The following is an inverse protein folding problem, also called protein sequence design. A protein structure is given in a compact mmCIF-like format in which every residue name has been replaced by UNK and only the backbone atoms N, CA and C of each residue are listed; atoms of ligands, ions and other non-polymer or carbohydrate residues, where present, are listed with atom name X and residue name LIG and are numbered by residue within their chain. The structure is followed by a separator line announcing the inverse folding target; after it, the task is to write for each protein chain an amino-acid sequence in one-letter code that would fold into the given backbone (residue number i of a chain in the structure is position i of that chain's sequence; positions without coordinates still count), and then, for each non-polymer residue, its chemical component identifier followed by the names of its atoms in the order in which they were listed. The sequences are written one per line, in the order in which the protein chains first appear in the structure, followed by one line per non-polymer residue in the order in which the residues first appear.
data_IF_400670539052
#
_entry.id   IF_400670539052
#
_cell.length_a   1.000
_cell.length_b   1.000
_cell.length_c   1.000
_cell.angle_alpha   90.00
_cell.angle_beta   90.00
_cell.angle_gamma   90.00
#
_symmetry.space_group_name_H-M   'P 1'
#
loop_
_entity.id
_entity.type
_entity.pdbx_description
1 polymer ?
#
# COMPACT_ATOMS: atom_id res chain seq x y z
N UNK A 1 4.38 37.35 12.55
CA UNK A 1 3.76 36.38 11.80
C UNK A 1 3.45 36.25 10.71
N UNK A 2 3.93 34.93 10.15
CA UNK A 2 3.70 34.83 8.42
C UNK A 2 2.87 34.37 8.38
N UNK A 3 2.07 34.60 7.40
CA UNK A 3 0.44 33.97 6.32
C UNK A 3 1.35 33.53 5.88
N UNK A 4 1.15 31.67 6.07
CA UNK A 4 1.20 31.01 5.59
C UNK A 4 0.65 30.66 4.42
N UNK A 5 0.62 31.07 2.94
CA UNK A 5 -0.51 31.25 1.89
C UNK A 5 -0.59 29.49 1.77
N UNK A 6 -1.60 29.42 1.91
CA UNK A 6 -2.39 28.41 1.72
C UNK A 6 -2.78 28.20 0.12
N UNK A 7 -1.80 27.49 -0.48
CA UNK A 7 -2.31 27.33 -2.35
C UNK A 7 -3.30 26.38 -1.94
N UNK A 8 -4.26 26.25 -2.97
CA UNK A 8 -5.20 25.76 -3.11
C UNK A 8 -5.34 24.74 -4.76
N UNK A 9 -5.95 23.73 -4.67
CA UNK A 9 -6.02 22.78 -5.80
C UNK A 9 -6.39 23.60 -7.05
N UNK A 10 -6.24 24.10 -8.10
CA UNK A 10 -7.16 24.69 -8.95
C UNK A 10 -8.07 24.08 -9.76
N UNK A 11 -7.95 22.54 -9.71
CA UNK A 11 -8.81 21.54 -9.95
C UNK A 11 -10.12 21.61 -8.92
N UNK A 12 -9.61 21.40 -8.03
CA UNK A 12 -10.59 20.39 -6.67
C UNK A 12 -11.30 21.55 -5.51
N UNK A 13 -10.01 22.35 -6.04
CA UNK A 13 -10.25 23.67 -5.04
C UNK A 13 -10.12 23.02 -3.00
N UNK A 14 -9.55 21.81 -3.38
CA UNK A 14 -8.91 21.41 -1.87
C UNK A 14 -7.50 22.57 -1.63
N UNK A 15 -7.38 22.23 -0.28
CA UNK A 15 -6.10 23.42 0.18
C UNK A 15 -4.87 22.09 -0.31
N UNK A 16 -3.74 22.31 -0.81
CA UNK A 16 -2.48 21.65 -0.71
C UNK A 16 -1.75 21.69 0.73
N UNK A 17 -1.80 20.43 1.53
CA UNK A 17 -0.44 20.77 2.49
C UNK A 17 0.08 19.75 2.43
N UNK A 18 1.37 20.47 2.14
CA UNK A 18 3.33 19.76 2.02
C UNK A 18 3.90 19.87 0.79
N UNK A 19 5.03 19.38 0.50
CA UNK A 19 6.01 19.55 -0.86
C UNK A 19 5.72 18.68 -2.08
N UNK A 20 4.80 17.80 -2.10
CA UNK A 20 4.22 17.40 -3.20
C UNK A 20 2.98 17.77 -3.79
N UNK A 21 3.30 19.03 -5.13
CA UNK A 21 2.38 20.30 -5.25
C UNK A 21 2.99 20.01 -7.12
N UNK A 22 2.21 19.61 -8.10
CA UNK A 22 2.48 20.02 -9.33
C UNK A 22 2.39 21.01 -10.01
N UNK A 23 3.34 22.04 -9.99
CA UNK A 23 3.23 23.11 -11.14
C UNK A 23 2.73 22.94 -12.78
N UNK A 24 1.57 23.66 -13.26
CA UNK A 24 1.69 23.41 -14.53
C UNK A 24 3.06 24.13 -15.23
N UNK A 25 3.50 23.86 -16.31
CA UNK A 25 4.44 23.81 -16.89
C UNK A 25 4.39 24.84 -17.97
N UNK A 26 3.34 25.62 -18.19
CA UNK A 26 2.89 26.75 -19.34
C UNK A 26 3.37 28.13 -18.21
N UNK A 27 4.55 28.80 -19.00
CA UNK A 27 5.44 29.76 -17.88
C UNK A 27 4.40 31.13 -17.54
N UNK A 28 3.01 30.81 -18.31
CA UNK A 28 1.94 32.27 -18.04
C UNK A 28 1.29 31.63 -16.60
N UNK A 29 1.28 30.30 -16.45
CA UNK A 29 0.00 29.71 -15.69
C UNK A 29 0.79 29.22 -14.08
N UNK A 30 0.51 30.38 -13.16
CA UNK A 30 0.88 30.08 -11.87
C UNK A 30 -0.08 28.93 -11.02
N UNK A 31 -0.96 28.11 -11.72
CA UNK A 31 -1.71 26.81 -11.13
C UNK A 31 -0.80 26.05 -10.39
N UNK A 32 -1.53 25.98 -9.27
CA UNK A 32 -0.45 24.25 -8.71
C UNK A 32 -2.23 23.08 -8.86
N UNK A 33 -1.52 21.26 -8.67
CA UNK A 33 -2.75 20.57 -8.74
C UNK A 33 -2.02 19.75 -7.72
N UNK A 34 -2.96 18.88 -6.98
CA UNK A 34 -2.50 18.16 -6.00
C UNK A 34 -2.37 16.93 -6.73
N UNK A 35 -1.45 15.95 -6.03
CA UNK A 35 -0.86 14.17 -6.83
C UNK A 35 -2.17 13.62 -7.07
N UNK A 36 -3.34 13.75 -6.38
CA UNK A 36 -4.02 13.25 -7.00
C UNK A 36 -4.95 13.34 -8.60
N UNK A 37 -5.20 15.20 -8.67
CA UNK A 37 -5.40 15.78 -9.72
C UNK A 37 -4.43 15.65 -10.73
N UNK A 38 -3.32 15.39 -10.38
CA UNK A 38 -2.37 15.25 -11.34
C UNK A 38 -1.88 13.90 -11.97
N UNK A 39 -3.16 13.11 -11.79
CA UNK A 39 -2.60 11.55 -12.42
C UNK A 39 -2.22 11.48 -13.93
N UNK A 40 -1.20 11.01 -14.50
CA UNK A 40 -0.45 11.25 -16.07
C UNK A 40 -1.76 10.01 -17.02
N UNK A 41 -2.88 9.51 -16.54
CA UNK A 41 -3.27 8.14 -17.15
C UNK A 41 -4.63 8.51 -17.87
N UNK A 42 -5.00 9.64 -17.80
CA UNK A 42 -6.46 10.47 -18.57
C UNK A 42 -6.00 11.04 -19.95
N UNK A 43 -4.95 11.52 -20.35
CA UNK A 43 -4.04 12.37 -21.51
C UNK A 43 -4.12 11.31 -23.30
N UNK A 44 -4.88 11.48 -23.81
CA UNK A 44 -4.98 11.08 -25.44
C UNK A 44 -3.46 10.95 -25.32
N UNK A 45 -3.16 10.14 -26.16
CA UNK A 45 -1.64 9.93 -27.31
C UNK A 45 -1.53 11.30 -27.95
N UNK A 46 -2.38 12.83 -28.07
CA UNK A 46 -1.61 13.76 -29.14
C UNK A 46 -1.08 14.39 -28.64
N UNK A 47 -1.25 14.73 -27.19
CA UNK A 47 -0.41 15.70 -26.59
C UNK A 47 0.92 15.06 -25.90
N UNK A 48 1.68 15.57 -26.05
CA UNK A 48 3.32 15.19 -26.04
C UNK A 48 3.50 15.73 -24.35
N UNK A 49 3.17 15.20 -23.50
CA UNK A 49 4.35 15.45 -21.97
C UNK A 49 4.37 16.49 -21.25
N UNK A 50 3.49 17.58 -21.51
CA UNK A 50 3.85 18.52 -20.46
C UNK A 50 2.31 19.01 -20.20
N UNK A 51 2.34 18.68 -18.18
CA UNK A 51 0.61 19.42 -17.67
C UNK A 51 0.47 20.47 -17.48
N UNK A 52 -0.20 20.54 -18.65
CA UNK A 52 -0.85 21.92 -19.75
C UNK A 52 -2.41 21.74 -18.61
N UNK A 53 -2.46 23.02 -17.99
CA UNK A 53 -3.95 23.34 -17.30
C UNK A 53 -5.13 23.48 -18.56
N UNK A 54 -6.04 22.80 -18.80
CA UNK A 54 -7.42 22.90 -19.76
C UNK A 54 -7.27 24.32 -20.22
N UNK A 55 -7.33 25.37 -19.27
CA UNK A 55 -7.52 26.63 -19.50
C UNK A 55 -6.27 27.25 -20.27
N UNK A 56 -4.98 26.86 -20.60
CA UNK A 56 -3.80 26.93 -21.07
C UNK A 56 -3.81 26.60 -22.51
N UNK A 57 -4.79 25.32 -22.81
CA UNK A 57 -4.66 24.54 -23.95
C UNK A 57 -5.78 24.75 -24.84
N UNK A 58 -6.47 25.70 -24.34
CA UNK A 58 -7.60 26.06 -25.19
C UNK A 58 -6.86 27.14 -26.27
N UNK A 59 -6.89 26.87 -27.93
CA UNK A 59 -6.51 27.32 -28.91
C UNK A 59 -7.02 28.91 -28.85
N UNK A 60 -5.90 30.07 -28.44
CA UNK A 60 -6.51 31.15 -28.61
C UNK A 60 -7.42 31.52 -30.65
N UNK A 61 -8.36 31.83 -30.23
CA UNK A 61 -9.14 31.57 -31.84
C UNK A 61 -8.07 33.39 -32.18
N UNK A 62 -7.20 33.07 -32.65
CA UNK A 62 -6.59 34.45 -33.27
C UNK A 62 -7.11 34.63 -34.96
N UNK A 63 -8.44 35.08 -34.77
CA UNK A 63 -9.05 36.04 -35.74
C UNK A 63 -8.65 36.25 -37.01
N UNK A 64 -7.84 35.40 -37.90
CA UNK A 64 -7.59 35.52 -38.97
C UNK A 64 -8.29 35.63 -40.17
N UNK A 65 -8.51 36.72 -40.74
CA UNK A 65 -9.62 37.51 -41.72
C UNK A 65 -8.90 36.51 -43.34
N UNK A 66 -10.37 35.45 -43.47
CA UNK A 66 -10.17 35.01 -45.17
C UNK A 66 -11.42 35.25 -45.83
N UNK A 67 -12.02 36.21 -46.38
CA UNK A 67 -12.61 37.12 -47.71
C UNK A 67 -12.84 35.31 -48.32
N UNK A 68 -14.09 35.14 -48.24
CA UNK A 68 -14.10 34.38 -49.80
C UNK A 68 -15.85 34.36 -49.93
N UNK A 69 -15.95 35.37 -50.84
CA UNK A 69 -17.07 35.64 -51.20
C UNK A 69 -18.22 34.52 -51.55
N UNK A 70 -19.68 34.66 -50.65
CA UNK A 70 -20.70 34.64 -51.83
C UNK A 70 -20.89 33.72 -53.22
N UNK A 71 -21.68 33.41 -53.42
CA UNK A 71 -22.61 32.56 -54.20
C UNK A 71 -23.92 32.61 -53.36
N UNK A 72 -24.68 32.91 -53.69
CA UNK A 72 -26.29 32.62 -53.28
C UNK A 72 -26.93 31.66 -54.03
N UNK A 73 -27.45 30.96 -53.96
CA UNK A 73 -28.90 30.71 -54.72
C UNK A 73 -29.78 29.90 -53.55
N UNK A 74 -30.60 30.71 -53.85
CA UNK A 74 -31.88 30.54 -53.07
C UNK A 74 -32.64 29.53 -53.45
N UNK A 75 -33.08 28.69 -52.92
CA UNK A 75 -34.67 27.81 -52.26
C UNK A 75 -34.04 27.54 -51.10
N UNK A 76 -35.20 28.50 -50.27
CA UNK A 76 -36.13 28.52 -48.94
C UNK A 76 -37.12 27.94 -49.54
N UNK A 77 -37.41 26.91 -49.93
CA UNK A 77 -38.18 25.67 -49.32
C UNK A 77 -38.76 25.24 -48.07
N UNK A 78 -39.44 26.14 -47.67
CA UNK A 78 -40.35 26.70 -46.11
C UNK A 78 -41.42 25.32 -46.52
N UNK A 79 -40.80 24.00 -45.49
CA UNK A 79 -41.55 22.76 -45.17
C UNK A 79 -41.96 22.90 -44.09
N UNK A 80 -42.77 23.66 -44.10
CA UNK A 80 -43.65 24.12 -42.54
C UNK A 80 -44.73 23.46 -42.60
N UNK A 81 -44.68 22.54 -41.74
CA UNK A 81 -45.53 21.02 -41.06
C UNK A 81 -44.71 20.34 -40.25
N UNK A 82 -44.06 21.16 -38.81
CA UNK A 82 -44.04 20.27 -38.00
C UNK A 82 -45.35 19.88 -37.35
N UNK A 83 -45.26 18.28 -37.61
CA UNK A 83 -46.52 17.50 -36.76
C UNK A 83 -45.83 17.38 -35.61
N UNK A 84 -46.36 17.98 -34.55
CA UNK A 84 -46.03 18.05 -33.32
C UNK A 84 -45.82 16.62 -32.83
N UNK A 85 -46.12 15.84 -32.89
CA UNK A 85 -45.54 14.17 -33.05
C UNK A 85 -44.46 14.16 -32.90
N UNK A 86 -43.81 14.58 -34.01
CA UNK A 86 -42.21 14.64 -34.58
C UNK A 86 -41.23 15.42 -33.34
N UNK A 87 -41.64 16.18 -32.74
CA UNK A 87 -40.98 17.19 -31.76
C UNK A 87 -41.17 16.60 -30.73
N UNK A 88 -42.15 15.88 -30.05
CA UNK A 88 -42.19 15.19 -28.74
C UNK A 88 -41.07 13.50 -28.76
N UNK A 89 -41.43 12.84 -30.45
CA UNK A 89 -40.53 11.72 -30.62
C UNK A 89 -38.83 12.23 -29.94
N UNK A 90 -38.13 13.14 -31.29
CA UNK A 90 -37.26 14.17 -30.65
C UNK A 90 -36.97 14.34 -29.39
N UNK A 91 -37.93 14.76 -28.23
CA UNK A 91 -37.59 15.08 -27.13
C UNK A 91 -37.17 13.68 -26.47
N UNK A 92 -37.80 13.05 -26.43
CA UNK A 92 -37.79 11.48 -25.61
C UNK A 92 -36.95 10.79 -26.32
N UNK A 93 -36.12 10.65 -27.39
CA UNK A 93 -34.96 10.58 -28.12
C UNK A 93 -34.15 11.22 -27.45
N UNK A 94 -33.74 12.58 -27.00
CA UNK A 94 -32.63 13.51 -26.37
C UNK A 94 -32.99 12.84 -24.85
N UNK A 95 -34.11 12.74 -24.12
CA UNK A 95 -33.81 12.12 -22.83
C UNK A 95 -33.48 10.51 -23.00
N UNK A 96 -34.17 10.19 -23.24
CA UNK A 96 -33.46 8.23 -23.29
C UNK A 96 -31.68 8.02 -23.64
N UNK A 97 -31.02 8.90 -24.65
CA UNK A 97 -29.57 9.30 -24.62
C UNK A 97 -28.92 9.69 -23.84
N UNK A 98 -29.83 10.79 -23.43
CA UNK A 98 -28.95 11.38 -21.87
C UNK A 98 -28.82 10.28 -20.63
N UNK A 99 -30.31 9.33 -20.63
CA UNK A 99 -30.18 8.31 -19.58
C UNK A 99 -29.60 6.72 -20.07
N UNK A 100 -28.95 7.16 -21.23
CA UNK A 100 -28.16 5.87 -21.79
C UNK A 100 -26.99 6.31 -21.14
N UNK A 101 -26.25 7.79 -21.53
CA UNK A 101 -24.82 8.09 -21.13
C UNK A 101 -24.64 8.04 -20.01
N UNK A 102 -25.80 8.53 -19.18
CA UNK A 102 -25.99 8.33 -17.27
C UNK A 102 -25.82 6.77 -16.84
N UNK A 103 -26.39 5.73 -17.36
CA UNK A 103 -26.05 4.55 -17.32
C UNK A 103 -25.07 3.92 -17.16
N UNK A 104 -24.30 3.97 -18.92
CA UNK A 104 -22.98 4.14 -19.00
C UNK A 104 -21.82 4.52 -18.35
N UNK A 105 -21.59 5.64 -17.47
CA UNK A 105 -20.88 6.04 -16.97
C UNK A 105 -21.18 5.35 -15.39
N UNK A 106 -22.17 5.40 -14.80
CA UNK A 106 -22.14 4.34 -13.95
C UNK A 106 -21.90 2.84 -13.81
N UNK A 107 -21.71 2.45 -14.93
CA UNK A 107 -21.43 1.23 -15.29
C UNK A 107 -20.14 0.94 -15.32
N UNK A 108 -19.42 1.88 -15.80
CA UNK A 108 -17.78 2.37 -16.26
C UNK A 108 -17.42 2.15 -14.79
N UNK A 109 -17.95 3.04 -13.79
CA UNK A 109 -17.58 3.30 -12.32
C UNK A 109 -17.82 1.92 -11.34
N UNK A 110 -19.09 1.68 -11.76
CA UNK A 110 -19.04 0.10 -10.98
C UNK A 110 -17.67 -0.98 -11.38
N UNK A 111 -17.52 -0.66 -12.98
CA UNK A 111 -16.75 -1.67 -13.27
C UNK A 111 -14.69 -1.49 -12.85
N UNK A 112 -14.94 0.15 -12.97
CA UNK A 112 -13.21 0.41 -11.98
C UNK A 112 -13.59 -0.18 -10.81
N UNK A 113 -14.79 -0.04 -9.92
CA UNK A 113 -14.81 -0.14 -8.49
C UNK A 113 -14.72 -1.71 -8.68
N UNK A 114 -15.20 -2.67 -9.19
CA UNK A 114 -14.76 -3.81 -8.90
C UNK A 114 -13.67 -4.52 -9.36
N UNK A 115 -12.55 -3.98 -10.30
CA UNK A 115 -11.40 -3.92 -10.56
C UNK A 115 -10.34 -3.75 -9.71
N UNK A 116 -10.50 -2.39 -8.75
CA UNK A 116 -9.68 -2.16 -8.17
C UNK A 116 -10.39 -3.17 -6.56
N UNK A 117 -11.41 -3.41 -6.09
CA UNK A 117 -11.97 -4.35 -5.31
C UNK A 117 -11.12 -5.87 -5.61
N UNK A 118 -11.21 -6.78 -6.74
CA UNK A 118 -10.61 -7.64 -7.44
C UNK A 118 -8.79 -7.39 -6.90
N UNK A 119 -8.32 -6.24 -7.30
CA UNK A 119 -6.87 -5.89 -6.90
C UNK A 119 -6.35 -6.04 -5.00
N UNK A 120 -7.20 -4.80 -4.59
CA UNK A 120 -6.93 -5.65 -2.69
C UNK A 120 -7.74 -6.71 -2.53
N UNK A 121 -7.94 -7.60 -3.12
CA UNK A 121 -8.71 -8.70 -2.95
C UNK A 121 -7.42 -9.52 -3.17
N UNK A 122 -6.27 -9.98 -3.91
CA UNK A 122 -5.50 -10.51 -4.61
C UNK A 122 -4.14 -10.16 -3.48
N UNK A 123 -4.34 -8.68 -3.54
CA UNK A 123 -3.01 -7.99 -1.82
C UNK A 123 -3.59 -8.60 -0.73
N UNK A 124 -4.95 -8.87 -0.56
CA UNK A 124 -5.07 -9.16 0.95
C UNK A 124 -4.53 -11.09 0.76
N UNK A 125 -4.98 -11.68 -0.10
CA UNK A 125 -4.97 -13.61 -0.48
C UNK A 125 -3.15 -13.21 -0.47
N UNK A 126 -2.43 -12.58 -1.15
CA UNK A 126 -0.76 -12.69 -0.70
C UNK A 126 0.03 -12.19 0.23
N UNK A 127 -0.74 -11.41 1.21
CA UNK A 127 -0.24 -11.00 2.39
C UNK A 127 -1.16 -12.33 3.85
N UNK A 128 -2.21 -12.79 3.74
CA UNK A 128 -2.69 -13.91 3.92
C UNK A 128 -1.74 -15.28 3.86
N UNK A 129 -1.23 -15.33 2.63
CA UNK A 129 -0.17 -16.39 1.91
C UNK A 129 1.08 -16.09 3.60
N UNK A 130 1.58 -15.50 2.99
CA UNK A 130 2.97 -14.56 3.27
C UNK A 130 2.94 -14.89 5.31
N UNK A 131 1.84 -14.54 5.88
CA UNK A 131 1.18 -14.71 6.95
C UNK A 131 1.59 -16.24 7.76
N UNK A 132 0.67 -16.86 6.97
CA UNK A 132 0.71 -18.06 7.23
C UNK A 132 1.67 -18.59 6.94
N UNK A 133 2.88 -18.75 6.14
CA UNK A 133 3.73 -19.04 6.20
C UNK A 133 5.21 -18.73 7.17
N UNK A 134 5.14 -17.76 7.68
CA UNK A 134 5.57 -17.26 8.86
C UNK A 134 5.32 -17.90 9.68
N UNK A 135 3.77 -18.32 10.37
CA UNK A 135 3.31 -18.91 11.32
C UNK A 135 4.09 -20.31 11.05
N UNK A 136 3.78 -20.78 10.48
CA UNK A 136 4.31 -22.18 9.91
C UNK A 136 5.81 -22.31 10.53
N UNK A 137 7.18 -21.15 10.13
CA UNK A 137 8.45 -21.56 10.90
C UNK A 137 8.49 -20.65 12.28
N UNK A 138 7.49 -20.00 12.70
CA UNK A 138 7.78 -19.52 14.15
C UNK A 138 7.04 -20.94 14.75
N UNK A 139 6.27 -21.90 14.32
CA UNK A 139 5.66 -23.45 14.76
C UNK A 139 6.59 -24.13 15.44
N UNK A 140 7.78 -24.09 14.04
CA UNK A 140 9.17 -25.15 14.12
C UNK A 140 9.65 -24.38 15.28
N UNK A 141 10.15 -23.26 15.34
CA UNK A 141 11.36 -22.68 16.09
C UNK A 141 10.68 -22.66 17.65
N UNK A 142 9.61 -22.67 18.04
CA UNK A 142 8.44 -23.32 19.32
C UNK A 142 9.05 -24.51 19.27
N UNK A 143 8.67 -25.88 18.75
CA UNK A 143 9.30 -26.81 18.65
C UNK A 143 10.58 -26.97 19.24
N UNK A 144 11.56 -26.30 18.22
CA UNK A 144 13.10 -26.48 18.74
C UNK A 144 13.62 -26.00 19.75
N UNK A 145 12.94 -24.81 20.42
CA UNK A 145 13.03 -24.35 22.03
C UNK A 145 12.58 -25.17 22.82
N UNK A 146 11.46 -26.16 22.66
CA UNK A 146 10.74 -26.94 23.65
C UNK A 146 11.70 -28.10 24.13
N UNK A 147 12.58 -28.40 22.94
CA UNK A 147 13.97 -29.60 22.61
C UNK A 147 14.64 -29.36 23.24
N UNK A 148 14.85 -27.86 23.06
CA UNK A 148 16.71 -27.66 23.97
C UNK A 148 16.57 -27.29 25.30
N UNK A 149 14.91 -27.13 25.49
CA UNK A 149 14.76 -26.87 27.12
C UNK A 149 14.88 -28.26 27.78
N UNK A 150 14.32 -29.67 27.35
CA UNK A 150 14.37 -30.38 27.68
C UNK A 150 15.58 -30.80 27.54
N UNK A 151 16.47 -30.60 26.67
CA UNK A 151 18.28 -30.95 26.73
C UNK A 151 18.58 -29.96 28.05
N UNK A 152 18.68 -28.96 27.54
CA UNK A 152 19.33 -28.22 29.28
C UNK A 152 18.81 -29.37 30.52
N UNK A 153 17.76 -29.16 30.87
CA UNK A 153 16.93 -30.54 32.06
C UNK A 153 17.95 -31.50 32.15
N UNK A 154 17.77 -32.14 30.98
CA UNK A 154 18.46 -33.41 31.32
C UNK A 154 20.35 -33.25 31.88
N UNK A 155 20.90 -32.80 30.69
CA UNK A 155 22.03 -32.09 31.64
C UNK A 155 22.36 -31.65 33.01
N UNK A 156 21.52 -31.00 33.38
CA UNK A 156 21.46 -30.14 34.58
C UNK A 156 21.22 -31.11 35.48
N UNK A 157 20.46 -32.23 35.36
CA UNK A 157 20.28 -33.40 36.39
C UNK A 157 21.38 -34.64 36.31
N UNK A 158 22.31 -34.60 35.24
CA UNK A 158 23.27 -34.89 34.79
C UNK A 158 24.49 -34.71 35.10
N UNK A 159 24.57 -33.31 35.21
CA UNK A 159 26.19 -32.84 36.52
C UNK A 159 25.20 -32.63 37.93
N UNK A 160 24.02 -32.57 38.25
CA UNK A 160 24.25 -32.28 39.93
C UNK A 160 24.74 -34.09 39.89
N UNK A 161 24.08 -35.15 39.57
CA UNK A 161 24.35 -36.38 39.47
C UNK A 161 25.69 -37.00 39.84
N UNK A 162 26.57 -36.11 39.06
CA UNK A 162 28.26 -36.26 38.67
C UNK A 162 28.43 -35.52 39.98
N UNK A 163 27.80 -34.24 40.37
CA UNK A 163 28.88 -33.31 41.79
C UNK A 163 28.34 -34.09 42.98
N UNK A 164 27.29 -34.51 43.14
CA UNK A 164 27.02 -35.14 44.12
C UNK A 164 27.89 -36.64 44.40
N UNK A 165 28.11 -37.62 43.17
CA UNK A 165 28.89 -38.55 43.60
C UNK A 165 30.28 -37.74 43.88
N UNK A 166 30.66 -37.31 43.78
CA UNK A 166 32.09 -36.29 43.67
C UNK A 166 32.33 -35.92 44.87
N UNK A 167 31.13 -35.28 45.16
CA UNK A 167 31.46 -35.00 46.85
C UNK A 167 31.70 -36.46 47.78
N UNK A 168 30.15 -37.18 47.49
CA UNK A 168 30.54 -38.78 48.09
C UNK A 168 31.74 -39.35 48.33
N UNK A 169 32.56 -39.21 46.73
CA UNK A 169 34.31 -40.09 47.05
C UNK A 169 34.59 -38.97 47.32
N UNK A 170 35.03 -37.51 47.62
CA UNK A 170 35.50 -36.84 48.06
C UNK A 170 35.91 -37.22 49.40
N UNK A 171 34.68 -37.20 50.38
CA UNK A 171 34.41 -37.95 51.67
C UNK A 171 34.93 -39.02 51.50
N UNK A 172 35.16 -39.82 51.00
CA UNK A 172 35.33 -41.36 51.33
C UNK A 172 36.68 -41.65 51.39
N UNK A 173 37.52 -40.60 50.43
CA UNK A 173 38.80 -40.75 50.18
C UNK A 173 39.51 -40.15 51.43
N UNK A 174 38.88 -38.65 52.26
CA UNK A 174 39.08 -38.18 53.03
C UNK A 174 39.05 -38.88 54.77
N UNK A 175 38.07 -39.48 54.58
CA UNK A 175 37.96 -40.42 55.66
C UNK A 175 38.87 -41.77 55.93
N UNK A 176 39.06 -42.39 55.00
CA UNK A 176 40.01 -43.37 54.83
C UNK A 176 41.50 -42.75 55.27
N UNK A 177 42.17 -41.82 54.17
CA UNK A 177 42.93 -41.36 54.54
C UNK A 177 43.11 -40.81 56.44
N UNK A 178 42.28 -40.40 56.67
CA UNK A 178 42.09 -39.97 58.20
C UNK A 178 42.06 -41.17 58.68
N UNK A 179 41.55 -42.30 59.09
CA UNK A 179 41.40 -43.50 59.73
C UNK A 179 43.02 -44.01 59.27
N UNK A 180 43.75 -43.92 58.41
CA UNK A 180 44.79 -44.35 58.31
C UNK A 180 45.71 -43.37 58.95
N UNK A 181 45.94 -42.35 59.47
CA UNK A 181 46.76 -41.49 60.10
C UNK A 181 46.59 -42.06 61.55
N UNK A 182 45.14 -41.96 61.75
CA UNK A 182 45.01 -42.33 62.85
C UNK A 182 45.35 -44.03 63.39
N UNK A 183 44.98 -44.77 62.54
CA UNK A 183 45.60 -45.84 62.76
C UNK A 183 47.63 -46.19 62.88
N UNK A 184 48.83 -45.15 62.16
CA UNK A 184 49.22 -45.48 62.54
C UNK A 184 50.09 -44.45 63.79
N UNK A 185 49.11 -43.25 63.98
CA UNK A 185 49.34 -42.89 65.56
C UNK A 185 49.48 -43.93 66.42
N UNK A 186 48.30 -44.33 66.51
CA UNK A 186 47.89 -45.36 67.93
C UNK A 186 48.83 -46.55 67.81
N UNK A 187 49.61 -46.99 66.48
CA UNK A 187 50.57 -47.92 66.64
C UNK A 187 51.94 -47.71 67.20
N UNK A 188 51.95 -46.19 66.59
CA UNK A 188 53.68 -45.61 67.55
C UNK A 188 53.29 -45.51 68.88
N UNK A 189 52.29 -45.09 69.39
CA UNK A 189 51.92 -45.01 71.04
C UNK A 189 52.29 -46.33 71.97
N UNK A 190 51.65 -47.51 71.21
CA UNK A 190 51.79 -48.60 71.68
C UNK A 190 53.38 -49.17 72.15
N UNK A 191 54.07 -48.42 71.64
CA UNK A 191 55.54 -48.80 71.22
C UNK A 191 56.61 -47.94 71.93
N UNK A 192 55.66 -47.25 72.97
CA UNK A 192 56.82 -46.08 73.37
C UNK A 192 56.47 -46.79 75.13
#
# INVERSE_FOLDING_TARGET
MDIADTTSCAECLKCIHGEISTRCTSSECNRYFCSDCANPNEFSPHCEQDLTCTECCQPQDTGEHSDVSVLSSDETQEVTYEKPEIAHLISDIRRLSRGLMSIKNKLREATLSITHGHERQDNLYGSKAEAKARIKTLEKRIREIELLRYTVKELRKELNTQSYIYVLNSIEVSLDTTMKIFCALHIMQQKK
#
